data_IF_571571061992
#
_entry.id   IF_571571061992
#
_cell.length_a   1.000
_cell.length_b   1.000
_cell.length_c   1.000
_cell.angle_alpha   90.00
_cell.angle_beta   90.00
_cell.angle_gamma   90.00
#
_symmetry.space_group_name_H-M   'P 1'
#
loop_
_entity.id
_entity.type
_entity.pdbx_description
1 polymer ?
#
# COMPACT_ATOMS: atom_id res chain seq x y z
N UNK A 1 -1.92 -7.19 -10.90
CA UNK A 1 -2.10 -8.31 -11.54
C UNK A 1 -0.62 -9.27 -12.18
N UNK A 2 -0.14 -8.44 -12.63
CA UNK A 2 1.20 -9.09 -13.85
C UNK A 2 2.37 -9.94 -12.78
N UNK A 3 2.90 -9.38 -11.86
CA UNK A 3 3.91 -10.30 -10.54
C UNK A 3 3.29 -11.47 -9.73
N UNK A 4 1.37 -11.37 -9.61
CA UNK A 4 0.94 -12.41 -8.78
C UNK A 4 0.67 -13.47 -10.40
N UNK A 5 0.02 -13.00 -11.39
CA UNK A 5 0.20 -14.15 -12.49
C UNK A 5 1.79 -15.19 -12.50
N UNK A 6 2.41 -13.86 -12.71
CA UNK A 6 3.69 -14.78 -12.94
C UNK A 6 4.05 -15.90 -12.04
N UNK A 7 3.68 -15.84 -10.81
CA UNK A 7 3.95 -16.59 -10.12
C UNK A 7 3.16 -18.05 -9.97
N UNK A 8 1.75 -18.00 -10.90
CA UNK A 8 1.17 -18.89 -11.03
C UNK A 8 1.73 -20.13 -12.46
N UNK A 9 1.83 -18.95 -13.73
CA UNK A 9 2.02 -19.56 -14.89
C UNK A 9 3.16 -20.05 -15.05
N UNK A 10 4.40 -19.30 -14.18
CA UNK A 10 6.07 -19.55 -14.42
C UNK A 10 6.48 -20.29 -13.61
N UNK A 11 7.18 -21.40 -13.56
CA UNK A 11 7.89 -22.31 -12.55
C UNK A 11 8.70 -21.52 -12.18
N UNK A 12 9.89 -21.18 -12.70
CA UNK A 12 10.85 -19.90 -12.17
C UNK A 12 9.83 -18.88 -11.03
N UNK A 13 8.98 -18.63 -11.12
CA UNK A 13 8.22 -17.63 -9.96
C UNK A 13 7.56 -18.39 -8.83
N UNK A 14 7.14 -19.88 -9.05
CA UNK A 14 6.10 -20.47 -8.38
C UNK A 14 6.59 -20.42 -6.62
N UNK A 15 5.31 -19.96 -6.32
CA UNK A 15 5.47 -20.02 -4.63
C UNK A 15 6.42 -18.32 -3.93
N UNK A 16 6.50 -17.63 -4.77
CA UNK A 16 7.17 -16.91 -4.07
C UNK A 16 6.01 -15.87 -4.30
N UNK A 17 6.76 -14.76 -2.88
CA UNK A 17 5.87 -13.91 -2.11
C UNK A 17 5.34 -12.75 -3.16
N UNK A 18 4.16 -12.24 -3.16
CA UNK A 18 4.31 -10.92 -4.17
C UNK A 18 3.64 -9.74 -2.81
N UNK A 19 5.37 -8.48 -3.14
CA UNK A 19 4.64 -7.33 -2.58
C UNK A 19 4.91 -6.38 -3.43
N UNK A 20 4.01 -5.43 -3.03
CA UNK A 20 3.75 -4.24 -3.64
C UNK A 20 3.83 -2.96 -2.70
N UNK A 21 4.07 -1.87 -3.72
CA UNK A 21 4.76 -1.06 -2.47
C UNK A 21 3.75 0.85 -3.35
N UNK A 22 3.64 1.00 -2.59
CA UNK A 22 2.81 2.66 -3.51
C UNK A 22 3.02 3.95 -2.58
N UNK A 23 2.17 5.01 -2.63
CA UNK A 23 1.50 6.15 -1.46
C UNK A 23 0.40 6.06 -1.63
N UNK A 24 -0.35 6.68 -0.76
CA UNK A 24 -1.69 6.85 -0.76
C UNK A 24 -2.32 7.55 -2.01
N UNK A 25 -1.51 8.47 -2.37
CA UNK A 25 -1.96 9.42 -3.45
C UNK A 25 -2.46 8.28 -4.91
N UNK A 26 -1.41 7.49 -5.03
CA UNK A 26 -1.34 6.34 -5.97
C UNK A 26 -2.80 4.96 -5.66
N UNK A 27 -2.27 4.54 -4.38
CA UNK A 27 -3.19 3.91 -4.31
C UNK A 27 -4.81 4.20 -4.03
N UNK A 28 -5.06 5.35 -3.92
CA UNK A 28 -6.41 5.82 -4.02
C UNK A 28 -7.23 6.14 -4.68
N UNK A 29 -6.69 5.80 -6.18
CA UNK A 29 -6.79 5.75 -7.35
C UNK A 29 -7.69 4.77 -8.37
N UNK A 30 -6.95 3.18 -7.40
CA UNK A 30 -7.16 2.10 -8.09
C UNK A 30 -7.63 0.81 -6.40
N UNK A 31 -8.05 2.02 -5.54
CA UNK A 31 -8.08 1.17 -4.16
C UNK A 31 -9.28 -0.09 -4.55
N UNK A 32 -9.85 -0.07 -5.30
CA UNK A 32 -11.56 -0.96 -5.32
C UNK A 32 -10.49 -2.05 -6.15
N UNK A 33 -9.41 -2.06 -6.98
CA UNK A 33 -8.62 -3.73 -7.21
C UNK A 33 -8.74 -4.35 -6.29
N UNK A 34 -8.90 -3.87 -5.07
CA UNK A 34 -8.25 -4.44 -3.93
C UNK A 34 -9.21 -5.96 -3.56
N UNK A 35 -10.85 -5.31 -3.64
CA UNK A 35 -12.13 -6.26 -3.98
C UNK A 35 -11.53 -7.34 -5.05
N UNK A 36 -11.50 -7.18 -6.30
CA UNK A 36 -10.48 -8.16 -6.97
C UNK A 36 -9.15 -8.95 -6.63
N UNK A 37 -8.59 -8.65 -5.66
CA UNK A 37 -7.83 -9.71 -5.17
C UNK A 37 -8.23 -10.85 -4.18
N UNK A 38 -9.13 -9.68 -3.30
CA UNK A 38 -9.91 -10.81 -2.83
C UNK A 38 -11.02 -11.69 -3.49
N UNK A 39 -11.31 -10.97 -4.54
CA UNK A 39 -12.04 -11.97 -5.37
C UNK A 39 -11.70 -13.55 -5.64
N UNK A 40 -10.22 -13.33 -6.27
CA UNK A 40 -9.45 -14.46 -6.99
C UNK A 40 -8.11 -14.75 -5.83
N UNK A 41 -8.67 -14.63 -4.80
CA UNK A 41 -7.65 -15.07 -3.37
C UNK A 41 -6.34 -14.69 -3.96
N UNK A 42 -6.14 -13.80 -4.55
CA UNK A 42 -4.45 -13.23 -5.00
C UNK A 42 -3.55 -12.77 -4.15
N UNK A 43 -2.32 -14.11 -3.19
CA UNK A 43 -1.85 -13.57 -2.22
C UNK A 43 -0.45 -12.79 -2.46
N UNK A 44 -1.24 -11.42 -2.06
CA UNK A 44 -0.32 -10.28 -2.37
C UNK A 44 -0.11 -8.95 -1.28
N UNK A 45 0.90 -8.56 -0.43
CA UNK A 45 0.90 -8.25 0.20
C UNK A 45 1.19 -6.68 -0.41
N UNK A 46 0.25 -5.63 -0.26
CA UNK A 46 0.22 -4.28 -0.09
C UNK A 46 1.17 -3.48 1.08
N UNK A 47 2.43 -2.63 0.79
CA UNK A 47 2.63 -1.83 1.72
C UNK A 47 1.99 -0.42 1.35
N UNK A 48 1.64 0.11 1.89
CA UNK A 48 0.78 1.57 1.74
C UNK A 48 1.91 2.90 2.75
N UNK A 49 2.40 3.69 1.68
CA UNK A 49 2.46 4.67 2.37
C UNK A 49 2.15 5.65 2.47
N UNK A 50 1.59 6.34 3.75
CA UNK A 50 0.42 7.10 4.08
C UNK A 50 1.02 8.58 4.39
N UNK A 51 0.87 9.56 4.07
CA UNK A 51 1.24 10.89 4.27
C UNK A 51 0.42 12.24 4.00
N UNK A 52 -1.09 11.22 3.62
CA UNK A 52 -1.63 12.26 3.25
C UNK A 52 -1.74 13.69 1.56
N UNK A 53 -0.20 13.16 1.40
CA UNK A 53 0.02 13.78 -0.03
C UNK A 53 0.48 13.51 -0.84
N UNK A 54 0.37 14.04 -2.10
CA UNK A 54 0.69 13.93 -3.75
C UNK A 54 2.83 14.05 -3.10
N UNK A 55 3.13 14.04 -2.65
CA UNK A 55 4.69 13.98 -1.73
C UNK A 55 5.47 14.23 -3.10
N UNK A 56 5.64 13.28 -3.87
CA UNK A 56 6.44 13.73 -5.13
C UNK A 56 5.86 15.30 -5.86
N UNK A 57 4.89 15.50 -5.57
CA UNK A 57 4.53 17.27 -6.50
C UNK A 57 4.77 18.19 -5.29
N UNK A 58 4.66 17.85 -4.46
CA UNK A 58 5.19 18.55 -2.82
C UNK A 58 6.46 19.09 -2.94
N UNK A 59 7.32 17.92 -3.27
CA UNK A 59 8.63 18.30 -3.24
C UNK A 59 9.25 19.02 -4.12
N UNK A 60 8.60 18.27 -5.08
CA UNK A 60 9.21 19.40 -6.27
C UNK A 60 8.48 20.77 -6.53
N UNK A 61 7.15 21.02 -5.97
CA UNK A 61 7.22 22.63 -5.37
C UNK A 61 8.28 23.05 -4.60
N UNK A 62 8.21 22.15 -3.72
CA UNK A 62 8.84 22.94 -2.42
C UNK A 62 10.45 23.55 -3.01
N UNK A 63 11.10 22.26 -3.61
CA UNK A 63 12.63 22.25 -4.40
C UNK A 63 12.40 23.86 -5.24
N UNK A 64 11.25 24.14 -6.18
CA UNK A 64 11.46 25.14 -7.27
C UNK A 64 10.85 26.56 -5.99
N UNK A 65 10.97 26.82 -5.04
CA UNK A 65 11.00 27.78 -3.93
C UNK A 65 8.94 27.99 -4.24
N UNK A 66 7.98 27.49 -4.80
CA UNK A 66 6.80 27.73 -5.08
C UNK A 66 6.22 27.47 -4.22
N UNK A 67 4.82 28.01 -3.80
CA UNK A 67 4.11 27.53 -2.80
C UNK A 67 3.46 26.27 -2.92
N UNK A 68 3.51 25.44 -2.13
CA UNK A 68 2.90 24.14 -2.16
C UNK A 68 1.19 24.33 -2.53
N UNK A 69 1.07 23.44 -3.46
CA UNK A 69 -0.56 23.18 -4.01
C UNK A 69 -1.51 22.38 -4.69
N UNK A 70 -2.37 21.86 -4.22
CA UNK A 70 -3.21 21.33 -4.78
C UNK A 70 -3.04 19.93 -4.56
N UNK A 71 -2.28 19.21 -3.57
CA UNK A 71 -1.14 18.37 -3.44
C UNK A 71 -1.69 17.83 -2.12
N UNK A 72 -1.89 17.86 -1.47
CA UNK A 72 -3.01 17.77 0.01
C UNK A 72 -4.59 16.25 -0.82
N UNK A 73 -4.28 15.60 0.38
CA UNK A 73 -5.12 14.36 0.17
C UNK A 73 -6.48 14.06 1.76
N UNK A 74 -7.19 13.77 1.26
CA UNK A 74 -7.97 13.17 2.24
C UNK A 74 -8.39 11.83 1.70
N UNK A 75 -7.76 10.91 3.02
CA UNK A 75 -7.98 9.42 2.67
C UNK A 75 -9.02 9.08 4.02
N UNK A 76 -9.21 8.06 3.15
CA UNK A 76 -10.08 6.52 4.03
C UNK A 76 -8.80 6.30 5.40
N UNK A 77 -9.56 5.23 6.19
CA UNK A 77 -8.84 4.53 7.06
C UNK A 77 -8.50 2.99 5.85
N UNK A 78 -7.52 3.04 5.85
CA UNK A 78 -7.35 2.06 4.13
C UNK A 78 -6.90 0.62 4.93
N UNK A 79 -6.21 0.60 6.04
CA UNK A 79 -6.15 -0.56 6.45
C UNK A 79 -8.35 -1.47 6.75
N UNK A 80 -8.69 -0.16 7.22
CA UNK A 80 -10.01 -0.74 7.32
C UNK A 80 -10.96 -1.21 6.45
N UNK A 81 -10.45 -0.41 5.22
CA UNK A 81 -11.11 -0.50 3.98
C UNK A 81 -10.56 -1.88 3.10
N UNK A 82 -9.50 -2.44 3.59
CA UNK A 82 -8.93 -3.55 3.34
C UNK A 82 -9.53 -5.04 4.12
N UNK A 83 -9.94 -4.44 5.51
CA UNK A 83 -10.45 -5.57 6.19
C UNK A 83 -12.14 -5.21 5.29
N UNK A 84 -12.61 -4.54 5.18
CA UNK A 84 -14.18 -4.42 4.89
C UNK A 84 -14.40 -5.03 3.39
N UNK A 85 -13.33 -4.77 2.12
CA UNK A 85 -13.28 -5.84 1.23
C UNK A 85 -13.25 -7.38 1.41
N UNK A 86 -12.81 -7.44 2.61
CA UNK A 86 -12.87 -9.16 3.25
C UNK A 86 -11.23 -9.68 2.73
N UNK A 87 -9.88 -8.77 2.93
CA UNK A 87 -8.73 -9.05 3.19
C UNK A 87 -8.08 -8.61 4.03
N UNK A 88 -7.05 -9.26 4.97
CA UNK A 88 -6.18 -9.08 6.41
C UNK A 88 -5.54 -6.98 5.90
N UNK A 89 -6.06 -6.09 6.56
CA UNK A 89 -5.78 -4.72 7.05
C UNK A 89 -5.25 -4.75 7.83
N UNK A 90 -3.74 -3.75 8.60
CA UNK A 90 -2.96 -3.82 9.25
C UNK A 90 -2.51 -2.26 9.38
N UNK A 91 -2.27 -1.48 9.91
CA UNK A 91 -2.06 -0.44 10.11
C UNK A 91 -0.86 -0.31 10.98
N UNK A 92 0.22 0.51 10.90
CA UNK A 92 1.55 1.14 12.22
C UNK A 92 1.27 2.42 12.18
N UNK A 93 1.05 2.78 12.90
CA UNK A 93 1.42 4.03 13.43
C UNK A 93 2.90 4.93 14.36
N UNK A 94 3.22 4.13 14.73
CA UNK A 94 4.39 3.89 15.22
C UNK A 94 5.87 2.83 14.84
N UNK A 95 7.36 3.28 14.74
CA UNK A 95 8.07 2.73 14.21
C UNK A 95 8.42 1.14 14.55
N UNK A 96 8.44 1.03 16.36
CA UNK A 96 8.42 -0.02 16.79
C UNK A 96 7.35 -1.40 16.45
N UNK A 97 6.51 -1.11 15.73
CA UNK A 97 5.22 -2.04 14.91
C UNK A 97 5.84 -2.28 13.59
N UNK A 98 6.02 -1.75 13.06
CA UNK A 98 6.92 -1.97 11.46
C UNK A 98 6.97 -3.23 11.03
N UNK A 99 8.21 -3.81 12.01
CA UNK A 99 8.72 -5.06 11.72
C UNK A 99 7.74 -5.88 12.05
N UNK A 100 7.04 -6.37 13.13
CA UNK A 100 5.94 -7.43 13.27
C UNK A 100 5.26 -7.23 12.39
N UNK A 101 4.08 -5.91 11.69
CA UNK A 101 3.29 -5.77 11.12
C UNK A 101 3.10 -6.17 9.92
N UNK A 102 4.79 -5.93 9.21
CA UNK A 102 4.97 -6.82 7.71
C UNK A 102 5.50 -7.92 8.15
N UNK A 103 5.80 -8.62 9.00
CA UNK A 103 6.20 -10.10 9.39
C UNK A 103 4.64 -11.28 9.26
N UNK A 104 3.37 -10.74 9.44
CA UNK A 104 1.93 -10.34 9.93
C UNK A 104 1.44 -10.80 8.76
N UNK A 105 1.88 -9.69 7.66
CA UNK A 105 1.30 -9.57 6.29
C UNK A 105 1.85 -10.42 5.39
N UNK A 106 3.22 -10.54 5.47
CA UNK A 106 4.21 -11.98 4.42
C UNK A 106 3.55 -12.77 4.91
N UNK A 107 3.22 -13.38 6.04
CA UNK A 107 2.52 -14.81 6.35
C UNK A 107 1.07 -15.20 6.36
N UNK A 108 0.95 -14.16 5.87
CA UNK A 108 -0.70 -14.27 5.50
C UNK A 108 -0.94 -15.13 4.17
N UNK A 109 -1.86 -15.38 4.29
CA UNK A 109 -2.20 -16.30 2.99
C UNK A 109 -3.35 -15.49 2.45
N UNK A 110 -3.03 -15.03 1.30
CA UNK A 110 -4.53 -13.75 0.63
C UNK A 110 -4.14 -12.71 0.51
N UNK A 111 -4.59 -11.68 0.11
CA UNK A 111 -4.82 -10.01 -0.12
C UNK A 111 -4.38 -9.61 1.41
N UNK A 112 -3.52 -9.05 1.67
CA UNK A 112 -2.95 -8.07 2.82
C UNK A 112 -2.76 -6.83 2.46
N UNK A 113 -2.98 -5.66 3.45
CA UNK A 113 -2.67 -4.28 3.40
C UNK A 113 -1.87 -3.47 4.50
N UNK A 114 -0.76 -3.20 4.53
CA UNK A 114 -0.43 -2.23 5.74
C UNK A 114 0.13 -1.18 4.94
N UNK A 115 -0.82 -0.57 6.05
CA UNK A 115 -1.05 0.91 6.11
C UNK A 115 -0.41 1.86 6.96
N UNK A 116 0.80 2.08 6.51
CA UNK A 116 2.27 2.83 7.50
C UNK A 116 2.14 4.40 7.31
N UNK A 117 1.65 4.94 8.47
CA UNK A 117 1.58 6.43 8.20
C UNK A 117 3.03 7.04 8.40
N UNK A 118 2.88 8.03 7.58
CA UNK A 118 4.48 8.62 7.14
C UNK A 118 4.05 9.95 7.88
N UNK A 119 5.38 10.46 7.97
CA UNK A 119 5.59 11.73 7.96
C UNK A 119 5.68 12.63 6.23
N UNK A 120 4.70 14.02 5.95
CA UNK A 120 5.22 14.33 4.64
C UNK A 120 6.59 15.11 4.45
N UNK A 121 7.09 15.82 5.14
CA UNK A 121 8.28 16.31 5.89
C UNK A 121 9.74 16.04 5.97
N UNK A 122 9.56 14.14 5.98
CA UNK A 122 10.58 13.35 5.98
C UNK A 122 11.12 12.92 4.75
N UNK A 123 10.52 13.05 3.82
CA UNK A 123 10.65 12.54 1.97
C UNK A 123 11.27 13.66 1.07
#
# INVERSE_FOLDING_TARGET
>A
MGAWAATQDFDDYRGRKVVSISGDGGFGQYAMEFTTAVHYNMNITHVLMNNCELGKISKEQRSGEWPVWQTSLTNPNFAEFAQSCGGLGLRVTERSELEATLRQAIAHEGPALVEVLTDAELV
#
